data_IF_796799707980
#
_entry.id   IF_796799707980
#
_cell.length_a   1.000
_cell.length_b   1.000
_cell.length_c   1.000
_cell.angle_alpha   90.00
_cell.angle_beta   90.00
_cell.angle_gamma   90.00
#
_symmetry.space_group_name_H-M   'P 1'
#
loop_
_entity.id
_entity.type
_entity.pdbx_description
1 polymer ?
#
# COMPACT_ATOMS: atom_id res chain seq x y z
N UNK A 1 16.35 6.11 5.63
CA UNK A 1 16.41 4.93 6.22
C UNK A 1 15.36 4.44 5.47
N UNK A 2 15.11 2.95 4.90
CA UNK A 2 13.95 2.62 4.12
C UNK A 2 13.10 1.75 5.47
N UNK A 3 11.69 2.40 5.50
CA UNK A 3 10.66 1.82 6.25
C UNK A 3 10.38 1.12 6.04
N UNK A 4 10.42 0.01 6.49
CA UNK A 4 9.65 -1.67 5.91
C UNK A 4 8.52 -2.16 6.90
N UNK A 5 7.32 -2.55 6.49
CA UNK A 5 6.26 -3.21 7.25
C UNK A 5 6.66 -4.82 7.04
N UNK A 6 6.74 -5.17 8.43
CA UNK A 6 6.49 -6.84 7.99
C UNK A 6 5.67 -7.17 8.89
N UNK A 7 4.94 -8.36 8.43
CA UNK A 7 3.78 -8.67 9.12
C UNK A 7 4.04 -9.89 9.03
N UNK A 8 3.70 -10.56 10.37
CA UNK A 8 3.57 -11.95 10.69
C UNK A 8 2.67 -12.61 10.96
N UNK A 9 1.93 -12.49 10.18
CA UNK A 9 0.19 -13.40 10.48
C UNK A 9 0.00 -14.42 9.45
N UNK A 10 -0.15 -15.56 10.04
CA UNK A 10 0.35 -17.37 9.23
C UNK A 10 -1.51 -16.74 8.63
N UNK A 11 -2.11 -16.91 9.39
CA UNK A 11 -3.71 -16.79 8.79
C UNK A 11 -4.42 -15.40 8.22
N UNK A 12 -3.32 -14.35 7.74
CA UNK A 12 -3.82 -13.23 7.49
C UNK A 12 -4.28 -13.44 6.72
N UNK A 13 -5.69 -13.79 5.68
CA UNK A 13 -6.36 -13.21 4.75
C UNK A 13 -7.11 -12.26 3.68
N UNK A 14 -6.67 -11.16 4.61
CA UNK A 14 -7.07 -9.46 4.50
C UNK A 14 -5.98 -8.88 4.72
N UNK A 15 -4.93 -7.74 4.01
CA UNK A 15 -4.30 -6.92 4.20
C UNK A 15 -4.87 -5.59 4.09
N UNK A 16 -4.65 -4.69 4.47
CA UNK A 16 -5.32 -3.18 4.35
C UNK A 16 -4.35 -2.29 4.59
N UNK A 17 -4.03 -1.65 3.95
CA UNK A 17 -2.87 -0.62 4.06
C UNK A 17 -2.90 1.26 3.26
N UNK A 18 -3.08 1.79 4.47
CA UNK A 18 -3.03 3.39 4.10
C UNK A 18 -1.98 3.96 4.65
N UNK A 19 -1.33 4.87 3.62
CA UNK A 19 0.30 5.49 3.71
C UNK A 19 0.80 5.70 2.88
N UNK A 20 2.14 6.02 2.82
CA UNK A 20 3.14 6.42 1.59
C UNK A 20 3.37 5.04 1.43
N UNK A 21 4.11 5.43 0.06
CA UNK A 21 4.85 3.91 -0.38
C UNK A 21 5.90 3.55 0.19
N UNK A 22 6.34 2.45 1.41
CA UNK A 22 7.02 1.73 1.68
C UNK A 22 6.77 -0.08 1.37
N UNK A 23 8.38 -0.73 1.54
CA UNK A 23 8.51 -1.63 1.43
C UNK A 23 7.48 -2.54 2.30
N UNK A 24 6.50 -3.53 2.38
CA UNK A 24 5.68 -4.52 2.35
C UNK A 24 6.75 -5.99 2.20
N UNK A 25 6.34 -6.16 3.40
CA UNK A 25 6.62 -8.22 3.54
C UNK A 25 5.91 -8.82 4.67
N UNK A 26 4.83 -9.67 3.73
CA UNK A 26 4.12 -10.56 4.24
C UNK A 26 4.85 -11.74 4.57
N UNK A 27 6.23 -11.89 4.30
CA UNK A 27 6.48 -12.83 5.45
C UNK A 27 5.60 -14.34 5.06
N UNK A 28 5.42 -15.29 5.54
CA UNK A 28 4.88 -16.83 5.77
C UNK A 28 3.42 -16.44 5.53
N UNK A 29 2.60 -15.49 5.26
CA UNK A 29 1.66 -14.92 5.14
C UNK A 29 1.05 -15.37 3.26
N UNK A 30 1.29 -16.47 3.43
CA UNK A 30 0.57 -16.58 1.68
C UNK A 30 -0.64 -17.26 1.50
N UNK A 31 -1.54 -16.67 2.64
CA UNK A 31 -3.09 -16.55 2.67
C UNK A 31 -3.89 -15.51 2.26
N UNK A 32 -2.59 -14.16 2.15
CA UNK A 32 -3.74 -12.74 1.55
C UNK A 32 -4.41 -12.97 0.91
N UNK A 33 -5.85 -13.63 0.34
CA UNK A 33 -6.56 -12.97 -0.58
C UNK A 33 -7.30 -11.91 -1.12
N UNK A 34 -7.04 -10.73 -0.02
CA UNK A 34 -7.76 -9.39 -0.21
C UNK A 34 -6.35 -8.76 0.16
N UNK A 35 -6.06 -7.63 -0.89
CA UNK A 35 -5.33 -6.74 -0.39
C UNK A 35 -5.76 -5.37 -1.13
N UNK A 36 -5.46 -4.48 -0.23
CA UNK A 36 -6.12 -3.18 -0.40
C UNK A 36 -4.99 -1.90 0.01
N UNK A 37 -4.35 -1.33 -1.07
CA UNK A 37 -3.56 0.07 -0.73
C UNK A 37 -4.25 1.16 -0.93
N UNK A 38 -4.05 1.95 -0.26
CA UNK A 38 -4.33 3.25 -0.59
C UNK A 38 -2.80 4.20 0.19
N UNK A 39 -2.45 4.86 -1.86
CA UNK A 39 -1.26 4.95 -1.59
C UNK A 39 -1.10 6.51 -1.77
N UNK A 40 -0.61 7.61 -1.46
CA UNK A 40 -0.25 9.22 -1.49
C UNK A 40 0.98 9.28 -2.67
N UNK A 41 0.68 9.74 -3.85
CA UNK A 41 1.36 10.39 -4.87
C UNK A 41 2.41 9.70 -4.88
N UNK A 42 2.29 8.21 -6.04
CA UNK A 42 2.85 7.44 -6.56
C UNK A 42 2.74 7.81 -8.22
N UNK A 43 3.65 8.07 -8.54
CA UNK A 43 4.07 8.16 -10.24
C UNK A 43 4.12 6.42 -10.34
N UNK A 44 3.13 6.15 -11.27
CA UNK A 44 3.04 4.47 -12.03
C UNK A 44 2.87 3.33 -10.97
N UNK A 45 1.75 3.94 -10.16
CA UNK A 45 0.91 3.07 -9.01
C UNK A 45 1.32 1.30 -9.67
N UNK A 46 0.38 1.17 -10.46
CA UNK A 46 -0.15 0.22 -11.58
C UNK A 46 1.39 -0.53 -11.98
N UNK A 47 2.66 -0.10 -12.20
CA UNK A 47 4.11 -0.94 -12.66
C UNK A 47 4.54 -1.00 -11.25
N UNK A 48 4.22 -0.51 -10.32
CA UNK A 48 4.80 -1.03 -8.71
C UNK A 48 4.09 -2.36 -8.35
N UNK A 49 2.46 -2.18 -8.47
CA UNK A 49 1.91 -3.20 -8.22
C UNK A 49 2.32 -4.49 -9.34
N UNK A 50 2.04 -4.69 -10.17
CA UNK A 50 2.54 -5.74 -11.08
C UNK A 50 4.11 -6.63 -11.05
N UNK A 51 4.68 -5.60 -10.43
CA UNK A 51 6.21 -5.19 -10.51
C UNK A 51 6.24 -6.39 -9.04
N UNK A 52 6.14 -5.25 -8.19
CA UNK A 52 6.15 -6.08 -6.37
C UNK A 52 5.26 -6.56 -5.76
N UNK A 53 3.53 -6.42 -6.17
CA UNK A 53 2.93 -7.32 -5.34
C UNK A 53 2.80 -8.47 -5.45
N UNK A 54 3.24 -8.90 -6.73
CA UNK A 54 3.37 -10.40 -7.14
C UNK A 54 4.13 -11.41 -6.23
N UNK A 55 5.54 -10.88 -5.58
CA UNK A 55 6.16 -11.16 -4.36
C UNK A 55 6.13 -11.00 -3.15
N UNK A 56 5.62 -10.27 -2.76
CA UNK A 56 4.74 -9.57 -1.25
C UNK A 56 3.59 -10.72 -1.12
N UNK A 57 2.45 -10.68 -2.21
CA UNK A 57 1.45 -11.38 -1.62
C UNK A 57 0.96 -12.41 -2.91
N UNK A 58 1.70 -13.79 -3.40
CA UNK A 58 1.30 -14.11 -4.57
C UNK A 58 0.21 -14.91 -4.52
N UNK A 59 -0.59 -14.57 -3.43
CA UNK A 59 -1.94 -15.68 -3.61
C UNK A 59 -3.37 -14.56 -3.69
N UNK A 60 -2.75 -13.19 -3.88
CA UNK A 60 -4.35 -12.01 -3.60
C UNK A 60 -4.68 -12.52 -5.04
N UNK A 61 -6.20 -12.54 -4.61
CA UNK A 61 -7.19 -12.83 -5.52
C UNK A 61 -7.92 -11.40 -6.06
N UNK A 62 -7.61 -10.50 -5.01
CA UNK A 62 -8.22 -9.65 -5.49
C UNK A 62 -7.16 -8.26 -4.81
N UNK A 63 -7.07 -7.33 -5.49
CA UNK A 63 -6.27 -5.95 -5.88
C UNK A 63 -7.16 -5.03 -5.55
N UNK A 64 -7.10 -4.21 -4.86
CA UNK A 64 -7.92 -2.61 -4.54
C UNK A 64 -6.31 -1.76 -4.34
N UNK A 65 -6.49 -0.92 -5.56
CA UNK A 65 -5.15 0.24 -5.18
C UNK A 65 -6.37 1.84 -5.37
N UNK A 66 -5.94 2.35 -4.48
CA UNK A 66 -6.26 3.65 -4.49
C UNK A 66 -4.96 4.61 -4.54
N UNK A 67 -5.21 5.72 -5.19
CA UNK A 67 -4.69 6.78 -5.57
C UNK A 67 -5.36 8.12 -4.44
N UNK A 68 -4.53 8.43 -3.52
CA UNK A 68 -4.68 9.87 -3.18
C UNK A 68 -4.17 11.25 -3.96
N UNK A 69 -4.84 11.69 -4.75
CA UNK A 69 -4.21 13.33 -4.85
C UNK A 69 -4.63 14.01 -3.82
N UNK A 70 -3.49 14.22 -3.22
CA UNK A 70 -3.70 15.55 -2.05
C UNK A 70 -4.12 16.78 -2.82
N UNK A 71 -5.16 17.48 -2.78
CA UNK A 71 -5.74 18.59 -2.95
C UNK A 71 -5.06 19.40 -1.45
N UNK A 72 -3.96 19.78 -1.89
CA UNK A 72 -3.13 20.93 -1.49
C UNK A 72 -4.07 22.50 -1.08
N UNK A 73 -5.32 21.77 -0.77
CA UNK A 73 -5.88 23.59 -0.09
C UNK A 73 -4.93 24.35 0.53
N UNK A 74 -4.54 24.95 -0.36
CA UNK A 74 -3.10 26.17 0.57
C UNK A 74 -4.15 27.27 0.83
N UNK A 75 -4.66 26.85 2.38
CA UNK A 75 -5.07 28.06 3.33
C UNK A 75 -4.11 28.64 3.73
N UNK A 76 -4.19 30.02 2.48
CA UNK A 76 -3.36 31.05 2.97
C UNK A 76 -4.30 31.98 3.84
N UNK A 77 -4.49 31.55 5.18
CA UNK A 77 -4.94 32.30 6.41
C UNK A 77 -3.75 33.15 6.91
N UNK A 78 -4.28 33.99 6.05
CA UNK A 78 -3.79 35.62 6.57
C UNK A 78 -3.98 35.51 8.29
N UNK A 79 -2.56 35.67 9.19
CA UNK A 79 -3.16 35.97 10.14
C UNK A 79 -2.84 37.14 10.51
N UNK A 80 -4.08 38.16 10.82
CA UNK A 80 -4.31 39.18 11.37
C UNK A 80 -3.77 39.45 12.77
#
# INVERSE_FOLDING_TARGET
MLQMIECSAPNLSTFNYDGPLIHISLGSSLQVKKMQMTCAIVPNLLHYASAKLSSIAPNVQTLFLTHFMRLRLLFFGFFS
#
